data_IF_682228647109
#
_entry.id   IF_682228647109
#
_cell.length_a   1.000
_cell.length_b   1.000
_cell.length_c   1.000
_cell.angle_alpha   90.00
_cell.angle_beta   90.00
_cell.angle_gamma   90.00
#
_symmetry.space_group_name_H-M   'P 1'
#
loop_
_entity.id
_entity.type
_entity.pdbx_description
1 polymer ?
#
# COMPACT_ATOMS: atom_id res chain seq x y z
N UNK A 1 7.62 1.46 -1.09
CA UNK A 1 6.78 0.27 -1.55
C UNK A 1 7.41 -0.12 -2.80
N UNK A 2 8.06 -1.52 -2.46
CA UNK A 2 9.06 -2.51 -3.02
C UNK A 2 8.03 -3.25 -3.92
N UNK A 3 7.98 -3.48 -5.32
CA UNK A 3 7.56 -4.82 -6.22
C UNK A 3 7.58 -5.97 -5.98
N UNK A 4 6.52 -6.87 -5.92
CA UNK A 4 6.74 -8.50 -5.59
C UNK A 4 6.23 -8.63 -3.78
N UNK A 5 6.28 -7.53 -2.96
CA UNK A 5 5.32 -7.81 -1.84
C UNK A 5 3.69 -8.30 -2.32
N UNK A 6 3.59 -9.06 -1.43
CA UNK A 6 1.79 -9.52 -1.30
C UNK A 6 1.29 -8.87 -0.35
N UNK A 7 -0.16 -8.44 -0.72
CA UNK A 7 -0.65 -7.49 0.31
C UNK A 7 -1.46 -8.82 2.01
N UNK A 8 -1.00 -9.91 1.73
CA UNK A 8 -1.07 -10.80 3.50
C UNK A 8 0.29 -10.32 3.71
N UNK A 9 1.75 -10.39 3.04
CA UNK A 9 2.86 -10.23 3.51
C UNK A 9 2.85 -8.31 4.24
N UNK A 10 2.52 -8.13 3.85
CA UNK A 10 2.03 -6.49 4.36
C UNK A 10 1.26 -6.81 5.45
N UNK A 11 0.15 -7.47 5.40
CA UNK A 11 -0.54 -7.56 6.71
C UNK A 11 0.15 -8.33 7.90
N UNK A 12 1.03 -9.10 7.85
CA UNK A 12 1.74 -10.32 8.29
C UNK A 12 2.82 -9.13 9.85
N UNK A 13 3.35 -8.02 8.33
CA UNK A 13 4.51 -7.48 8.93
C UNK A 13 3.56 -6.07 9.53
N UNK A 14 2.76 -5.71 9.56
CA UNK A 14 1.57 -4.78 10.16
C UNK A 14 1.35 -5.68 11.42
N UNK A 15 0.76 -7.04 11.47
CA UNK A 15 0.45 -7.37 12.31
C UNK A 15 1.30 -7.52 13.80
N UNK A 16 2.84 -8.06 13.22
CA UNK A 16 3.82 -8.01 14.20
C UNK A 16 3.83 -6.83 14.22
N UNK A 17 4.62 -6.00 13.90
CA UNK A 17 4.61 -4.58 14.26
C UNK A 17 3.29 -3.95 15.23
N UNK A 18 2.16 -4.11 14.98
CA UNK A 18 1.39 -3.31 15.63
C UNK A 18 1.33 -3.96 17.31
N UNK A 19 1.63 -5.49 17.59
CA UNK A 19 1.86 -6.59 18.70
C UNK A 19 2.60 -6.34 19.56
N UNK A 20 4.38 -6.25 18.42
CA UNK A 20 5.64 -5.28 19.57
C UNK A 20 5.42 -4.24 19.76
N UNK A 21 4.69 -3.51 19.85
CA UNK A 21 4.35 -2.56 20.26
C UNK A 21 3.45 -2.76 21.36
N UNK A 22 3.02 -3.25 21.57
CA UNK A 22 1.75 -4.04 22.70
C UNK A 22 0.55 -3.69 22.68
N UNK A 23 0.04 -2.54 21.10
CA UNK A 23 -1.00 -2.59 20.64
C UNK A 23 -2.11 -4.14 20.21
N UNK A 24 -2.86 -3.82 19.75
CA UNK A 24 -3.76 -5.09 19.10
C UNK A 24 -4.55 -4.36 17.89
N UNK A 25 -4.54 -4.86 16.86
CA UNK A 25 -5.10 -4.69 15.53
C UNK A 25 -6.41 -4.18 15.78
N UNK A 26 -7.26 -3.06 15.04
CA UNK A 26 -8.52 -3.19 15.59
C UNK A 26 -9.27 -3.33 14.97
N UNK A 27 -8.85 -3.44 13.11
CA UNK A 27 -9.58 -4.72 12.09
C UNK A 27 -9.81 -5.47 12.08
N UNK A 28 -8.56 -6.48 12.57
CA UNK A 28 -8.87 -7.61 12.74
C UNK A 28 -10.19 -8.47 14.19
N UNK A 29 -11.01 -8.85 13.06
CA UNK A 29 -12.15 -9.86 13.56
C UNK A 29 -13.51 -8.57 13.86
N UNK A 30 -13.34 -7.21 13.43
CA UNK A 30 -14.23 -6.16 13.65
C UNK A 30 -15.32 -6.51 12.67
N UNK A 31 -16.89 -6.51 12.95
CA UNK A 31 -17.51 -7.52 12.13
C UNK A 31 -17.33 -8.31 11.23
N UNK A 32 -16.21 -9.13 11.41
CA UNK A 32 -16.01 -10.05 10.95
C UNK A 32 -14.99 -10.00 10.05
N UNK A 33 -14.00 -9.05 9.63
CA UNK A 33 -13.13 -8.75 8.73
C UNK A 33 -11.98 -9.60 9.31
N UNK A 34 -11.04 -9.95 8.10
CA UNK A 34 -10.11 -11.13 8.37
C UNK A 34 -8.92 -10.61 8.72
N UNK A 35 -8.70 -9.65 8.68
CA UNK A 35 -7.10 -8.96 8.35
C UNK A 35 -7.00 -8.10 9.29
N UNK A 36 -5.31 -7.51 9.94
CA UNK A 36 -5.01 -6.30 10.56
C UNK A 36 -5.21 -5.41 10.33
N UNK A 37 -4.64 -5.24 9.08
CA UNK A 37 -5.10 -3.89 8.23
C UNK A 37 -5.99 -3.74 6.72
N UNK A 38 -6.43 -2.72 6.17
CA UNK A 38 -6.81 -2.99 4.65
C UNK A 38 -6.02 -2.54 4.03
N UNK A 39 -5.87 -3.13 2.78
CA UNK A 39 -4.96 -3.25 1.63
C UNK A 39 -5.65 -3.00 0.31
N UNK A 40 -6.09 -1.04 -0.42
CA UNK A 40 -6.56 -1.08 -1.12
C UNK A 40 -5.53 -0.78 -2.04
N UNK A 41 -6.02 -1.39 -3.73
CA UNK A 41 -4.97 -1.35 -4.83
C UNK A 41 -5.80 -0.78 -5.80
N UNK A 42 -4.98 0.28 -6.32
CA UNK A 42 -5.43 1.19 -7.41
C UNK A 42 -6.68 1.77 -7.60
N UNK A 43 -8.15 0.50 -8.07
CA UNK A 43 -9.70 1.15 -8.17
C UNK A 43 -9.95 0.64 -6.86
N UNK A 44 -9.18 -0.08 -5.77
CA UNK A 44 -10.21 -0.28 -4.84
C UNK A 44 -10.13 1.28 -3.81
N UNK A 45 -11.82 1.36 -3.31
CA UNK A 45 -11.99 2.78 -3.23
C UNK A 45 -11.43 2.28 -1.50
N UNK A 46 -11.88 1.14 -0.38
CA UNK A 46 -11.21 1.37 0.93
C UNK A 46 -11.77 -0.15 0.81
N UNK A 47 -11.33 -0.60 2.38
CA UNK A 47 -11.22 -2.26 2.95
C UNK A 47 -11.10 -3.16 1.98
N UNK A 48 -9.95 -3.32 1.17
CA UNK A 48 -8.94 -4.10 0.55
C UNK A 48 -8.62 -5.16 1.66
N UNK A 49 -8.96 -6.33 1.08
CA UNK A 49 -8.68 -7.40 1.84
C UNK A 49 -7.28 -7.77 1.59
N UNK A 50 -6.29 -7.46 2.45
CA UNK A 50 -4.71 -8.67 2.33
C UNK A 50 -5.54 -10.27 1.84
N UNK A 51 -4.12 -10.49 0.49
CA UNK A 51 -4.44 -11.53 0.37
C UNK A 51 -3.40 -12.06 -0.85
N UNK A 52 -3.78 -12.94 -1.66
CA UNK A 52 -2.37 -13.44 -2.41
C UNK A 52 -1.87 -12.35 -3.87
N UNK A 53 -2.78 -11.08 -3.56
CA UNK A 53 -2.40 -10.10 -4.91
C UNK A 53 -0.78 -9.92 -4.41
N UNK A 54 0.22 -9.84 -5.66
CA UNK A 54 1.26 -9.25 -5.57
C UNK A 54 1.39 -7.99 -5.84
N UNK A 55 1.64 -6.65 -5.37
CA UNK A 55 2.19 -6.02 -6.01
C UNK A 55 3.47 -5.40 -7.00
N UNK A 56 2.72 -4.46 -7.87
CA UNK A 56 3.77 -4.65 -8.78
C UNK A 56 4.07 -2.87 -9.39
N UNK A 57 5.42 -2.79 -9.84
CA UNK A 57 5.79 -1.21 -10.67
C UNK A 57 4.47 -0.83 -10.89
N UNK A 58 4.31 0.39 -10.30
CA UNK A 58 3.00 1.16 -11.14
C UNK A 58 1.71 1.14 -10.58
N UNK A 59 1.77 0.10 -9.87
CA UNK A 59 0.50 0.01 -8.89
C UNK A 59 0.70 0.99 -7.57
N UNK A 60 -0.49 2.42 -7.43
CA UNK A 60 -0.58 2.50 -6.26
C UNK A 60 -1.68 1.61 -4.87
N UNK A 61 -1.23 1.90 -3.75
CA UNK A 61 -1.67 1.32 -2.52
C UNK A 61 -1.93 2.07 -1.62
N UNK A 62 -2.99 2.00 -1.12
CA UNK A 62 -3.67 2.65 0.36
C UNK A 62 -3.59 1.59 1.08
N UNK A 63 -2.87 2.10 2.36
CA UNK A 63 -2.57 0.93 3.33
C UNK A 63 -3.36 1.50 4.52
N UNK A 64 -4.25 1.53 5.47
CA UNK A 64 -5.07 1.77 6.38
C UNK A 64 -4.90 0.64 7.96
N UNK A 65 -4.37 1.29 8.90
CA UNK A 65 -4.35 0.79 10.17
C UNK A 65 -4.78 1.38 11.33
N UNK A 66 -5.63 0.81 11.69
CA UNK A 66 -5.82 0.61 13.08
C UNK A 66 -5.24 0.15 14.23
N UNK A 67 -4.86 0.61 15.08
CA UNK A 67 -4.32 -0.27 16.62
C UNK A 67 -5.35 0.52 17.92
N UNK A 68 -5.30 -0.05 18.89
CA UNK A 68 -5.71 -0.53 20.04
C UNK A 68 -5.02 -0.75 20.94
N UNK A 69 -4.54 0.67 21.31
CA UNK A 69 -4.15 0.49 23.08
C UNK A 69 -4.60 1.38 23.91
N UNK A 70 -4.22 0.60 25.42
CA UNK A 70 -4.37 0.94 26.61
C UNK A 70 -6.49 1.36 26.55
N UNK A 71 -7.10 0.95 25.85
CA UNK A 71 -8.63 1.51 25.73
C UNK A 71 -8.79 2.06 24.24
N UNK A 72 -7.63 2.91 23.85
CA UNK A 72 -7.35 4.19 23.09
C UNK A 72 -7.22 3.60 21.43
N UNK A 73 -8.02 4.04 20.61
CA UNK A 73 -7.86 3.74 19.23
C UNK A 73 -7.36 4.76 18.34
N UNK A 74 -5.53 4.32 17.47
CA UNK A 74 -5.32 5.12 17.11
C UNK A 74 -5.91 4.70 15.23
N UNK A 75 -6.39 5.49 14.37
CA UNK A 75 -6.41 5.34 13.05
C UNK A 75 -5.61 6.26 11.95
N UNK A 76 -5.28 5.33 11.05
CA UNK A 76 -4.18 6.45 9.76
C UNK A 76 -3.95 5.28 8.64
N UNK A 77 -4.60 6.32 7.54
CA UNK A 77 -4.14 5.75 6.35
C UNK A 77 -3.19 6.38 5.51
N UNK A 78 -2.69 5.86 4.52
CA UNK A 78 -1.30 6.40 3.73
C UNK A 78 -1.38 5.51 2.17
N UNK A 79 -1.54 6.86 0.95
CA UNK A 79 -1.54 6.12 -0.13
C UNK A 79 0.38 6.33 -0.91
N UNK A 80 0.62 5.56 -1.15
CA UNK A 80 1.92 5.38 -1.91
C UNK A 80 2.15 4.56 -3.10
N UNK A 81 2.82 4.85 -4.01
CA UNK A 81 3.43 4.36 -5.38
C UNK A 81 4.12 3.18 -4.98
N UNK A 82 3.71 2.12 -5.70
CA UNK A 82 4.89 0.94 -5.53
C UNK A 82 5.66 1.16 -6.58
N UNK A 83 7.13 0.80 -6.42
CA UNK A 83 8.36 0.97 -7.15
C UNK A 83 8.08 2.36 -7.84
N UNK A 84 8.68 2.60 -8.99
CA UNK A 84 9.39 3.46 -9.65
C UNK A 84 8.51 4.06 -11.05
N UNK A 85 7.32 3.13 -11.40
CA UNK A 85 7.06 3.49 -12.30
C UNK A 85 6.21 4.98 -12.34
N UNK A 86 5.71 5.22 -11.41
CA UNK A 86 5.25 6.34 -11.40
C UNK A 86 6.53 7.71 -11.21
N UNK A 87 7.20 7.53 -10.81
CA UNK A 87 8.43 8.70 -11.26
C UNK A 87 8.71 8.58 -12.95
N UNK A 88 8.70 7.46 -13.37
CA UNK A 88 9.94 7.30 -14.60
C UNK A 88 8.54 6.93 -15.99
N UNK A 89 7.20 7.66 -15.55
CA UNK A 89 6.71 8.16 -16.56
C UNK A 89 6.91 9.35 -16.73
N UNK A 90 7.80 9.92 -18.27
CA UNK A 90 7.79 11.16 -18.68
C UNK A 90 6.25 11.47 -19.49
N UNK A 91 5.59 12.06 -18.80
CA UNK A 91 4.81 12.84 -19.71
C UNK A 91 5.47 13.03 -21.26
N UNK A 92 5.24 11.89 -22.12
CA UNK A 92 5.14 12.20 -23.39
C UNK A 92 5.09 13.09 -24.14
N UNK A 93 5.53 14.19 -24.19
CA UNK A 93 5.62 15.38 -24.92
C UNK A 93 7.01 15.90 -24.87
N UNK A 94 8.12 15.72 -23.73
CA UNK A 94 9.54 16.33 -23.98
C UNK A 94 10.45 15.53 -24.41
N UNK A 95 10.82 14.32 -23.65
CA UNK A 95 11.82 13.06 -23.77
C UNK A 95 12.11 12.84 -25.25
N UNK A 96 10.77 12.39 -26.08
CA UNK A 96 10.70 12.01 -27.33
C UNK A 96 11.68 13.29 -28.47
N UNK A 97 11.23 14.68 -27.83
CA UNK A 97 11.85 15.46 -28.60
C UNK A 97 13.47 15.62 -28.82
N UNK A 98 13.77 15.36 -27.56
CA UNK A 98 15.28 15.61 -27.28
C UNK A 98 16.53 14.37 -27.88
N UNK A 99 15.23 13.06 -28.68
CA UNK A 99 15.82 12.21 -29.51
C UNK A 99 15.94 12.53 -30.74
N UNK A 100 14.99 13.64 -30.91
CA UNK A 100 15.21 13.90 -32.89
C UNK A 100 15.55 15.11 -32.85
N UNK A 101 16.12 15.93 -32.01
CA UNK A 101 16.82 17.44 -31.94
C UNK A 101 18.58 16.86 -31.54
N UNK A 102 19.17 15.39 -31.42
CA UNK A 102 20.37 14.97 -31.18
C UNK A 102 20.89 14.73 -32.05
N UNK A 103 19.82 14.14 -33.35
CA UNK A 103 19.70 13.61 -34.88
C UNK A 103 19.87 14.48 -35.94
N UNK A 104 19.68 15.99 -36.01
CA UNK A 104 19.94 16.73 -37.06
C UNK A 104 21.04 18.02 -36.35
#
# INVERSE_FOLDING_TARGET
MEPGISTKELDAIAYKEITRLGAKPAFKGYRGFPASICASVNEEIVHGIPGKRVLKDGDIIKMDVGATINGFIGDAAVSVPVGQGFYLRPSNSWTQQKKVLNEV
#
